data_IF_001514967096
#
_entry.id   IF_001514967096
#
_cell.length_a   1.000
_cell.length_b   1.000
_cell.length_c   1.000
_cell.angle_alpha   90.00
_cell.angle_beta   90.00
_cell.angle_gamma   90.00
#
_symmetry.space_group_name_H-M   'P 1'
#
loop_
_entity.id
_entity.type
_entity.pdbx_description
1 polymer ?
#
# COMPACT_ATOMS: atom_id res chain seq x y z
N UNK A 1 16.71 -1.70 1.73
CA UNK A 1 16.74 -1.02 2.13
C UNK A 1 15.57 -2.15 3.49
N UNK A 2 15.53 -2.46 4.43
CA UNK A 2 14.27 -2.85 5.22
C UNK A 2 12.66 -2.47 5.23
N UNK A 3 12.08 -2.67 4.09
CA UNK A 3 10.43 -2.01 3.87
C UNK A 3 9.21 -2.96 4.16
N UNK A 4 8.13 -2.10 4.66
CA UNK A 4 6.81 -2.30 4.73
C UNK A 4 6.31 -2.07 3.43
N UNK A 5 5.99 -3.00 2.90
CA UNK A 5 4.63 -3.22 1.59
C UNK A 5 3.47 -2.84 2.26
N UNK A 6 2.54 -1.91 1.78
CA UNK A 6 1.29 -1.50 1.90
C UNK A 6 0.71 -2.31 0.41
N UNK A 7 -0.22 -3.27 1.32
CA UNK A 7 -0.97 -4.45 0.27
C UNK A 7 -2.49 -3.66 0.46
N UNK A 8 -2.76 -4.24 -0.94
CA UNK A 8 -4.78 -4.26 -1.01
C UNK A 8 -4.74 -6.18 -1.55
N UNK A 9 -3.99 -6.12 -1.75
CA UNK A 9 -4.39 -7.76 -2.16
C UNK A 9 -4.57 -7.97 -3.69
N UNK A 10 -4.27 -7.04 -4.05
CA UNK A 10 -4.14 -6.80 -5.55
C UNK A 10 -2.98 -6.48 -6.52
N UNK A 11 -3.19 -7.10 -7.95
CA UNK A 11 -1.93 -7.39 -8.55
C UNK A 11 -0.87 -6.60 -8.53
N UNK A 12 -1.22 -5.19 -8.36
CA UNK A 12 -0.31 -4.16 -8.13
C UNK A 12 1.01 -3.78 -6.96
N UNK A 13 -0.04 -4.04 -5.99
CA UNK A 13 0.81 -4.39 -4.71
C UNK A 13 1.80 -5.27 -4.72
N UNK A 14 1.27 -7.05 -4.67
CA UNK A 14 1.72 -7.81 -5.29
C UNK A 14 3.30 -7.57 -6.10
N UNK A 15 3.33 -6.35 -7.51
CA UNK A 15 4.26 -6.72 -8.20
C UNK A 15 4.99 -5.38 -7.68
N UNK A 16 4.74 -4.61 -6.86
CA UNK A 16 5.13 -3.37 -6.45
C UNK A 16 6.59 -4.09 -5.11
N UNK A 17 6.02 -5.16 -4.62
CA UNK A 17 6.70 -5.88 -3.59
C UNK A 17 7.79 -7.07 -4.76
N UNK A 18 7.46 -7.05 -5.64
CA UNK A 18 8.51 -7.84 -6.43
C UNK A 18 9.89 -7.21 -6.94
N UNK A 19 9.07 -6.05 -6.98
CA UNK A 19 10.22 -4.77 -7.50
C UNK A 19 10.81 -4.47 -6.54
N UNK A 20 10.49 -4.48 -5.42
CA UNK A 20 11.40 -4.08 -4.51
C UNK A 20 12.83 -5.68 -4.34
N UNK A 21 11.93 -6.41 -3.89
CA UNK A 21 12.98 -7.35 -4.17
C UNK A 21 14.39 -7.36 -5.43
N UNK A 22 13.57 -7.38 -6.65
CA UNK A 22 14.90 -7.00 -7.67
C UNK A 22 15.23 -5.73 -7.26
N UNK A 23 15.04 -4.49 -7.09
CA UNK A 23 15.92 -4.04 -6.44
C UNK A 23 16.64 -3.76 -4.98
N UNK A 24 17.06 -5.12 -4.90
CA UNK A 24 17.64 -5.27 -3.38
C UNK A 24 17.51 -5.16 -1.92
N UNK A 25 15.79 -4.75 -1.82
CA UNK A 25 15.26 -4.50 -0.61
C UNK A 25 14.29 -5.71 -0.04
N UNK A 26 14.64 -5.26 1.24
CA UNK A 26 13.96 -6.79 1.77
C UNK A 26 12.80 -6.43 2.33
N UNK A 27 11.52 -7.11 2.28
CA UNK A 27 10.57 -6.56 2.84
C UNK A 27 10.45 -7.11 4.14
N UNK A 28 10.46 -6.65 5.19
CA UNK A 28 10.21 -7.12 6.74
C UNK A 28 8.76 -7.19 7.14
N UNK A 29 7.85 -6.49 6.68
CA UNK A 29 6.66 -6.20 7.21
C UNK A 29 5.49 -5.68 5.92
N UNK A 30 3.63 -6.48 6.30
CA UNK A 30 2.91 -6.00 5.38
C UNK A 30 2.22 -4.96 6.15
N UNK A 31 1.71 -3.69 5.61
CA UNK A 31 0.84 -2.85 5.57
C UNK A 31 -0.72 -2.60 5.17
N UNK A 32 -2.00 -3.15 5.67
CA UNK A 32 -3.39 -3.13 5.08
C UNK A 32 -4.00 -2.05 6.00
N UNK A 33 -4.49 -1.13 5.44
CA UNK A 33 -5.67 -0.63 5.50
C UNK A 33 -7.23 -1.24 4.84
N UNK A 34 -8.02 -1.35 6.17
CA UNK A 34 -9.75 -2.37 5.44
C UNK A 34 -10.88 -1.35 6.04
N UNK A 35 -11.76 -1.88 5.65
CA UNK A 35 -12.94 -0.93 6.37
C UNK A 35 -13.33 -0.75 7.77
N UNK A 36 -13.87 0.16 8.31
CA UNK A 36 -14.41 0.05 9.66
C UNK A 36 -15.20 -0.82 9.92
N UNK A 37 -16.33 -1.57 8.78
CA UNK A 37 -17.33 -2.33 8.94
C UNK A 37 -16.88 -3.81 8.30
N UNK A 38 -16.84 -4.71 9.12
CA UNK A 38 -16.28 -5.63 8.11
C UNK A 38 -17.22 -6.39 7.20
N UNK A 39 -18.71 -5.81 6.92
CA UNK A 39 -20.01 -5.96 6.25
C UNK A 39 -19.80 -5.04 4.97
N UNK A 40 -18.92 -4.19 5.21
CA UNK A 40 -18.71 -3.72 4.05
C UNK A 40 -17.40 -3.80 3.31
N UNK A 41 -17.18 -4.40 1.99
CA UNK A 41 -16.36 -4.62 1.35
C UNK A 41 -15.90 -3.12 0.58
N UNK A 42 -16.44 -2.58 0.20
CA UNK A 42 -16.10 -1.53 -0.47
C UNK A 42 -16.74 -0.22 0.11
N UNK A 43 -15.38 1.04 0.04
CA UNK A 43 -15.34 2.13 0.74
C UNK A 43 -15.08 3.13 -0.62
N UNK A 44 -16.12 4.12 -0.60
CA UNK A 44 -16.02 5.51 -1.23
C UNK A 44 -14.62 6.09 -0.70
N UNK A 45 -13.05 5.03 -1.21
CA UNK A 45 -12.07 5.86 -0.95
C UNK A 45 -11.29 6.14 -1.94
N UNK A 46 -10.19 7.41 -1.91
CA UNK A 46 -9.72 7.52 -3.29
C UNK A 46 -7.94 6.76 -3.07
N UNK A 47 -8.10 6.35 -2.02
CA UNK A 47 -6.73 5.75 -1.59
C UNK A 47 -6.78 4.41 -1.26
N UNK A 48 -7.91 3.76 -1.19
CA UNK A 48 -7.67 1.89 -1.15
C UNK A 48 -9.11 1.24 -1.41
N UNK A 49 -8.14 0.33 -2.03
CA UNK A 49 -9.21 -0.82 -2.95
C UNK A 49 -9.48 -1.93 -1.39
N UNK A 50 -10.41 -1.96 -0.88
CA UNK A 50 -10.93 -2.60 -0.12
C UNK A 50 -11.43 -4.10 -0.51
N UNK A 51 -11.86 -4.20 -1.71
CA UNK A 51 -12.61 -5.19 -2.41
C UNK A 51 -11.34 -6.43 -1.90
N UNK A 52 -11.89 -8.00 -1.37
CA UNK A 52 -10.57 -9.01 -1.58
C UNK A 52 -9.24 -8.48 -0.14
N UNK A 53 -9.66 -7.58 1.09
CA UNK A 53 -8.85 -7.63 1.67
C UNK A 53 -8.56 -8.50 2.66
N UNK A 54 -9.69 -9.68 2.66
CA UNK A 54 -9.52 -10.76 3.34
C UNK A 54 -8.10 -11.74 2.90
N UNK A 55 -7.68 -11.39 1.49
CA UNK A 55 -6.66 -12.54 1.33
C UNK A 55 -5.42 -11.74 1.52
N UNK A 56 -5.31 -10.97 1.94
CA UNK A 56 -3.85 -9.83 2.60
C UNK A 56 -3.30 -11.05 3.65
N UNK A 57 -4.37 -11.63 4.43
CA UNK A 57 -3.86 -12.65 5.86
C UNK A 57 -2.98 -13.51 4.71
N UNK A 58 -3.48 -14.19 3.88
CA UNK A 58 -2.78 -15.16 3.02
C UNK A 58 -1.38 -14.89 2.28
N UNK A 59 -0.93 -13.30 1.92
CA UNK A 59 0.18 -12.75 1.60
C UNK A 59 1.16 -12.93 3.18
N UNK A 60 0.78 -12.45 3.91
CA UNK A 60 1.51 -12.18 5.01
C UNK A 60 2.38 -14.08 5.55
N UNK A 61 1.06 -15.23 5.46
CA UNK A 61 1.32 -16.11 5.56
C UNK A 61 2.83 -17.07 4.94
N UNK A 62 2.09 -16.54 3.74
CA UNK A 62 3.14 -17.51 2.28
C UNK A 62 5.01 -16.68 2.37
N UNK A 63 4.86 -15.30 2.60
CA UNK A 63 6.05 -14.31 2.80
C UNK A 63 6.81 -14.75 4.38
N UNK A 64 5.44 -15.32 5.03
CA UNK A 64 6.71 -15.48 6.90
C UNK A 64 6.62 -13.82 7.22
N UNK A 65 6.04 -12.79 7.10
CA UNK A 65 6.29 -11.83 7.49
C UNK A 65 5.39 -11.34 8.15
N UNK A 66 5.52 -10.50 9.32
CA UNK A 66 3.94 -9.17 10.04
C UNK A 66 3.22 -8.48 9.21
N UNK A 67 1.81 -8.78 9.48
CA UNK A 67 0.92 -8.16 8.76
C UNK A 67 0.65 -7.21 9.85
N UNK A 68 0.48 -5.91 9.48
CA UNK A 68 -0.31 -4.76 10.53
C UNK A 68 -1.80 -4.34 9.72
N UNK A 69 -2.22 -4.23 10.68
CA UNK A 69 -4.15 -4.11 9.93
C UNK A 69 -4.50 -2.63 10.32
N UNK A 70 -4.82 -1.67 10.11
CA UNK A 70 -5.63 -0.65 10.52
C UNK A 70 -7.43 -0.41 9.73
N UNK A 71 -8.07 -0.29 10.57
CA UNK A 71 -9.63 0.16 10.39
C UNK A 71 -9.41 1.38 9.84
N UNK A 72 -9.94 2.15 8.63
CA UNK A 72 -10.21 3.32 8.57
C UNK A 72 -11.23 4.15 9.02
N UNK A 73 -10.77 5.24 9.73
CA UNK A 73 -11.94 5.87 10.27
C UNK A 73 -11.41 7.04 9.44
N UNK A 74 -10.66 7.56 9.14
CA UNK A 74 -11.52 8.56 8.06
C UNK A 74 -11.89 8.40 6.88
N UNK A 75 -12.29 9.92 6.45
CA UNK A 75 -12.96 9.82 4.98
C UNK A 75 -12.09 10.41 3.95
N UNK A 76 -12.46 10.01 2.34
CA UNK A 76 -11.51 11.49 1.99
C UNK A 76 -12.28 12.59 2.74
N UNK A 77 -11.30 13.69 2.36
CA UNK A 77 -11.04 15.04 3.23
C UNK A 77 -10.66 15.64 2.14
N UNK A 78 -9.48 15.69 1.75
CA UNK A 78 -8.35 16.58 1.08
C UNK A 78 -8.37 16.01 -0.12
N UNK A 79 -8.54 17.02 -0.90
CA UNK A 79 -8.97 16.63 -2.30
C UNK A 79 -7.70 16.97 -3.40
N UNK A 80 -7.28 17.86 -2.82
CA UNK A 80 -6.12 18.58 -3.88
C UNK A 80 -4.60 17.86 -3.79
N UNK A 81 -3.55 18.00 -4.68
CA UNK A 81 -2.52 16.60 -4.91
C UNK A 81 -1.72 16.84 -4.25
N UNK A 82 -0.95 18.62 -3.68
CA UNK A 82 -0.19 18.09 -2.28
C UNK A 82 -1.02 18.31 -1.19
N UNK A 83 -1.25 16.91 -0.27
CA UNK A 83 -1.48 16.76 0.67
C UNK A 83 -1.14 17.74 2.16
N UNK A 84 -2.04 18.10 2.75
CA UNK A 84 -1.51 18.84 4.13
C UNK A 84 -2.10 18.07 5.30
N UNK A 85 -1.69 17.67 6.43
CA UNK A 85 -2.09 16.96 7.79
C UNK A 85 -3.76 17.89 7.71
N UNK A 86 -4.57 16.78 7.38
CA UNK A 86 -5.96 16.84 7.92
C UNK A 86 -6.68 15.78 8.77
N UNK A 87 -7.50 16.56 10.07
CA UNK A 87 -7.88 16.09 11.26
C UNK A 87 -9.03 15.67 10.63
N UNK A 88 -9.54 13.92 10.23
CA UNK A 88 -10.28 13.27 10.38
C UNK A 88 -10.24 12.23 8.50
N UNK A 89 -8.69 12.65 8.07
CA UNK A 89 -8.56 12.49 6.55
C UNK A 89 -8.47 11.00 6.71
N UNK A 90 -8.73 9.88 5.50
CA UNK A 90 -8.00 8.78 5.97
C UNK A 90 -6.50 8.25 5.72
N UNK A 91 -5.94 9.52 5.01
CA UNK A 91 -4.36 9.33 5.01
C UNK A 91 -3.42 9.46 6.68
N UNK A 92 -4.33 10.23 7.48
CA UNK A 92 -4.30 10.02 8.96
C UNK A 92 -4.33 8.95 9.31
N UNK A 93 -5.11 7.78 9.18
CA UNK A 93 -5.16 6.19 9.04
C UNK A 93 -3.91 5.70 8.75
N UNK A 94 -3.55 5.81 7.60
CA UNK A 94 -2.13 5.50 7.30
C UNK A 94 -0.84 5.63 7.79
N UNK A 95 -0.88 7.17 8.63
CA UNK A 95 0.11 7.83 9.18
C UNK A 95 0.41 6.76 10.18
N UNK A 96 -0.81 6.37 11.15
CA UNK A 96 -0.96 5.82 12.63
C UNK A 96 -0.48 4.48 12.08
N UNK A 97 -1.12 3.91 11.22
CA UNK A 97 -0.72 2.23 10.82
C UNK A 97 1.19 2.16 10.44
N UNK A 98 1.67 3.18 9.25
CA UNK A 98 2.75 3.13 9.56
C UNK A 98 3.75 3.73 10.50
N UNK A 99 3.75 4.11 11.29
CA UNK A 99 4.41 4.66 12.81
C UNK A 99 3.94 3.67 13.55
N UNK A 100 3.00 2.87 13.52
CA UNK A 100 2.67 1.21 14.34
C UNK A 100 3.82 0.69 14.17
N UNK A 101 4.12 -0.03 12.48
CA UNK A 101 4.76 -0.74 12.62
C UNK A 101 6.34 0.09 12.41
N UNK A 102 6.96 1.55 12.33
CA UNK A 102 8.26 1.67 12.30
C UNK A 102 8.48 1.37 14.17
N UNK A 103 7.27 1.25 14.93
CA UNK A 103 7.64 1.40 16.52
C UNK A 103 8.12 -0.06 16.88
N UNK A 104 7.35 -0.86 16.13
CA UNK A 104 7.61 -2.71 16.24
C UNK A 104 8.57 -3.02 15.38
N UNK A 105 9.24 -2.36 14.34
CA UNK A 105 10.06 -2.72 13.84
C UNK A 105 11.10 -1.40 13.36
N UNK A 106 12.05 -1.10 14.75
CA UNK A 106 12.68 0.29 14.63
C UNK A 106 13.78 0.36 12.88
N UNK A 107 13.66 -0.99 12.46
CA UNK A 107 15.01 -1.21 11.62
C UNK A 107 14.08 -0.41 10.01
N UNK A 108 12.99 -0.58 10.06
CA UNK A 108 12.63 -0.40 8.46
C UNK A 108 12.91 1.19 8.15
N UNK A 109 13.34 1.49 7.17
CA UNK A 109 13.67 2.46 6.26
C UNK A 109 13.20 3.31 5.02
N UNK A 110 11.85 2.30 4.77
CA UNK A 110 10.85 2.52 3.66
C UNK A 110 9.75 1.62 3.37
N UNK A 111 8.81 2.34 2.67
CA UNK A 111 7.83 1.94 2.39
C UNK A 111 7.33 1.66 0.47
N UNK A 112 6.67 0.69 0.39
CA UNK A 112 6.41 0.09 -0.80
C UNK A 112 5.01 0.48 -1.18
N UNK A 113 4.78 1.17 -2.01
CA UNK A 113 3.36 1.44 -2.30
C UNK A 113 3.06 0.72 -4.20
N UNK A 114 1.68 0.23 -4.73
CA UNK A 114 1.47 -0.14 -5.80
C UNK A 114 0.80 1.10 -7.01
N UNK A 115 0.79 2.30 -6.40
CA UNK A 115 0.36 3.33 -7.23
C UNK A 115 0.97 3.43 -8.51
N UNK A 116 0.08 3.44 -10.15
CA UNK A 116 0.63 3.55 -10.75
C UNK A 116 0.26 5.11 -11.57
N UNK A 117 -0.73 5.40 -11.98
CA UNK A 117 -0.54 6.35 -12.62
C UNK A 117 -1.33 7.66 -12.02
N UNK A 118 -1.98 7.41 -10.45
CA UNK A 118 -2.46 8.45 -9.65
C UNK A 118 -1.44 9.27 -8.60
N UNK A 119 -0.90 10.33 -9.22
CA UNK A 119 -0.91 11.35 -8.37
C UNK A 119 -0.60 11.74 -6.95
N UNK A 120 -1.78 11.64 -7.11
CA UNK A 120 -3.04 12.00 -5.60
C UNK A 120 -2.68 10.56 -4.47
N UNK A 121 -2.53 9.44 -5.16
CA UNK A 121 -1.99 8.42 -4.26
C UNK A 121 -0.65 8.67 -3.53
N UNK A 122 0.24 8.79 -5.04
CA UNK A 122 1.90 8.72 -4.69
C UNK A 122 2.05 9.79 -3.43
N UNK A 123 1.80 11.17 -3.92
CA UNK A 123 1.80 12.53 -2.74
C UNK A 123 1.52 12.22 -1.64
N UNK A 124 0.48 11.19 -1.39
CA UNK A 124 -0.01 10.84 0.00
C UNK A 124 0.95 10.12 1.18
N UNK A 125 0.93 8.71 0.21
CA UNK A 125 2.36 7.98 0.60
C UNK A 125 3.61 8.68 1.00
N UNK A 126 3.98 9.37 -0.20
CA UNK A 126 5.20 10.77 0.29
C UNK A 126 4.99 11.65 1.47
N UNK A 127 3.74 12.35 1.30
CA UNK A 127 3.62 12.91 2.92
C UNK A 127 4.06 11.99 4.25
N UNK A 128 3.40 10.85 3.97
CA UNK A 128 3.48 10.11 5.17
C UNK A 128 4.93 9.43 5.86
N UNK A 129 5.33 9.16 4.78
CA UNK A 129 6.80 8.53 4.72
C UNK A 129 7.91 9.74 5.32
N UNK A 130 7.57 11.03 4.86
CA UNK A 130 8.42 12.23 4.85
C UNK A 130 8.70 12.51 6.39
N UNK A 131 7.05 12.27 7.11
CA UNK A 131 6.63 12.85 8.62
C UNK A 131 7.12 11.61 9.63
N UNK A 132 7.26 10.38 8.59
CA UNK A 132 8.00 9.31 9.56
C UNK A 132 9.13 9.04 9.26
N UNK A 133 10.05 9.65 8.38
CA UNK A 133 11.27 9.90 7.95
C UNK A 133 11.70 8.38 7.68
N UNK A 134 10.52 7.94 6.19
CA UNK A 134 10.95 6.97 5.75
C UNK A 134 11.38 7.27 4.13
N UNK A 135 11.39 6.23 3.43
CA UNK A 135 11.31 6.11 1.54
C UNK A 135 10.53 6.00 1.02
N UNK A 136 9.82 6.80 0.25
CA UNK A 136 8.57 6.21 -0.21
C UNK A 136 9.20 5.14 -1.33
N UNK A 137 8.75 4.28 -1.44
CA UNK A 137 9.32 3.63 -2.81
C UNK A 137 7.79 2.79 -3.45
N UNK A 138 7.96 3.70 -5.08
CA UNK A 138 6.70 3.82 -5.69
C UNK A 138 7.65 3.26 -7.11
N UNK A 139 7.91 2.02 -7.91
CA UNK A 139 8.52 1.90 -8.05
C UNK A 139 7.59 1.23 -9.90
N UNK A 140 6.42 1.33 -9.80
CA UNK A 140 5.62 1.09 -10.54
C UNK A 140 4.79 2.85 -10.92
N UNK A 141 4.73 4.14 -10.84
CA UNK A 141 4.54 4.94 -10.82
C UNK A 141 4.90 5.31 -12.25
N UNK A 142 3.95 6.40 -13.30
CA UNK A 142 4.14 7.03 -14.00
C UNK A 142 4.74 5.66 -15.34
N UNK A 143 4.94 4.31 -14.95
CA UNK A 143 5.61 3.75 -15.84
C UNK A 143 4.35 3.04 -16.91
N UNK A 144 4.54 2.81 -18.51
CA UNK A 144 3.18 2.15 -18.56
C UNK A 144 2.81 1.08 -18.29
N UNK A 145 1.29 1.08 -18.57
CA UNK A 145 0.37 -0.15 -18.26
C UNK A 145 0.37 -1.24 -18.70
N UNK A 146 0.28 -1.13 -19.78
CA UNK A 146 0.39 -2.32 -20.85
C UNK A 146 1.84 -3.04 -20.89
N UNK A 147 3.29 -2.28 -20.45
CA UNK A 147 4.72 -2.88 -19.84
C UNK A 147 4.35 -3.86 -19.01
N UNK A 148 3.89 -2.75 -17.68
CA UNK A 148 3.19 -3.72 -16.93
C UNK A 148 2.49 -4.59 -16.55
N UNK A 149 1.90 -4.68 -17.13
CA UNK A 149 0.71 -6.00 -17.64
C UNK A 149 1.23 -7.11 -17.73
N UNK A 150 2.66 -6.49 -18.97
CA UNK A 150 3.09 -7.91 -19.52
C UNK A 150 4.16 -8.78 -19.10
N UNK A 151 4.70 -7.54 -18.15
CA UNK A 151 6.13 -8.04 -16.78
C UNK A 151 5.40 -8.67 -15.82
N UNK A 152 3.95 -8.24 -15.46
CA UNK A 152 3.30 -9.18 -14.01
C UNK A 152 3.38 -10.47 -14.94
N UNK A 153 2.53 -10.57 -15.33
CA UNK A 153 2.28 -11.97 -16.77
C UNK A 153 3.60 -12.37 -16.64
N UNK A 154 4.63 -12.43 -17.16
CA UNK A 154 6.05 -12.92 -17.13
C UNK A 154 6.88 -13.03 -15.94
N UNK A 155 6.48 -12.05 -14.86
CA UNK A 155 7.18 -12.39 -13.81
C UNK A 155 6.26 -13.75 -12.64
N UNK A 156 4.99 -14.27 -13.28
CA UNK A 156 4.03 -15.51 -13.17
C UNK A 156 2.99 -14.99 -12.25
N UNK A 157 2.49 -13.91 -12.05
CA UNK A 157 1.53 -13.30 -11.09
C UNK A 157 0.52 -13.71 -12.35
N UNK A 158 -0.59 -14.38 -11.42
CA UNK A 158 -1.85 -14.87 -12.04
C UNK A 158 -2.79 -13.71 -11.20
N UNK A 159 -3.33 -12.97 -11.76
CA UNK A 159 -3.96 -11.81 -11.51
C UNK A 159 -5.64 -12.59 -11.67
N UNK A 160 -6.60 -12.75 -10.63
CA UNK A 160 -8.12 -12.40 -11.13
C UNK A 160 -8.79 -11.84 -10.61
N UNK A 161 -9.84 -11.24 -11.76
CA UNK A 161 -11.15 -9.93 -12.28
C UNK A 161 -11.90 -10.61 -10.79
N UNK A 162 -11.63 -9.11 -9.87
CA UNK A 162 -12.98 -9.61 -8.18
C UNK A 162 -13.69 -8.57 -8.67
N UNK A 163 -13.78 -7.17 -9.55
CA UNK A 163 -14.82 -6.47 -9.61
C UNK A 163 -14.36 -5.79 -11.01
N UNK A 164 -15.32 -5.67 -11.48
CA UNK A 164 -15.49 -4.19 -12.37
C UNK A 164 -16.27 -3.22 -12.91
#
# INVERSE_FOLDING_TARGET
MKVVALVSGGKDSCYAMMKCVQYGHEIVALANLLPADDSIDELDSYMYQTVGHQMVVSYAKCMGVPLFRRRIQGSTRHHSLSYSVTPGDEVEDMFILLNEVKRQIPSITAVSSGAIASDYQRLRVESVCSRLGLVSLAYLWKQDQSLLLQEMIRSGIVAITVKV
#
